data_IF_477082324997
#
_entry.id   IF_477082324997
#
_cell.length_a   1.000
_cell.length_b   1.000
_cell.length_c   1.000
_cell.angle_alpha   90.00
_cell.angle_beta   90.00
_cell.angle_gamma   90.00
#
_symmetry.space_group_name_H-M   'P 1'
#
loop_
_entity.id
_entity.type
_entity.pdbx_description
1 polymer ?
#
# COMPACT_ATOMS: atom_id res chain seq x y z
N UNK A 1 28.47 34.77 16.64
CA UNK A 1 27.79 34.11 15.44
C UNK A 1 29.28 32.36 15.72
N UNK A 2 28.45 31.46 15.76
CA UNK A 2 27.58 31.14 14.88
C UNK A 2 26.71 29.95 15.60
N UNK A 3 24.91 30.36 15.32
CA UNK A 3 24.70 28.86 15.31
C UNK A 3 23.99 27.49 16.06
N UNK A 4 23.29 28.05 17.13
CA UNK A 4 22.54 27.14 18.00
C UNK A 4 21.90 25.69 16.98
N UNK A 5 21.79 24.79 16.93
CA UNK A 5 21.10 23.74 16.63
C UNK A 5 19.46 23.61 16.63
N UNK A 6 18.94 24.22 15.29
CA UNK A 6 17.13 23.90 14.97
C UNK A 6 17.31 22.71 15.54
N UNK A 7 16.19 22.28 16.60
CA UNK A 7 15.47 20.75 16.88
C UNK A 7 14.50 21.18 15.36
N UNK A 8 14.52 20.43 14.38
CA UNK A 8 13.34 20.12 13.63
C UNK A 8 11.70 19.66 14.34
N UNK A 9 11.46 20.83 14.88
CA UNK A 9 9.85 20.55 15.32
C UNK A 9 9.09 20.45 14.66
N UNK A 10 8.13 19.19 15.33
CA UNK A 10 6.92 18.85 14.26
C UNK A 10 6.14 19.35 13.74
N UNK A 11 6.21 19.65 12.26
CA UNK A 11 4.95 20.78 12.23
C UNK A 11 3.99 20.32 12.51
N UNK A 12 2.44 20.65 13.44
CA UNK A 12 1.09 20.44 13.58
C UNK A 12 0.92 19.04 12.79
N UNK A 13 0.48 18.18 13.69
CA UNK A 13 0.23 16.97 13.54
C UNK A 13 -1.41 17.06 13.03
N UNK A 14 -1.64 17.16 12.04
CA UNK A 14 -3.18 17.23 11.57
C UNK A 14 -4.03 16.23 12.32
N UNK A 15 -5.01 16.70 12.74
CA UNK A 15 -5.97 15.30 13.40
C UNK A 15 -6.89 14.70 12.31
N UNK A 16 -6.95 14.82 10.97
CA UNK A 16 -7.02 14.36 9.79
C UNK A 16 -7.23 14.89 8.48
N UNK A 17 -7.44 14.39 7.84
CA UNK A 17 -7.39 14.93 5.60
C UNK A 17 -8.68 14.89 5.96
N UNK A 18 -9.35 16.33 5.32
CA UNK A 18 -10.72 16.61 5.15
C UNK A 18 -10.49 17.21 3.49
N UNK A 19 -11.92 17.17 2.80
CA UNK A 19 -12.41 17.40 1.76
C UNK A 19 -11.36 17.04 0.66
N UNK A 20 -11.50 15.90 0.54
CA UNK A 20 -11.29 14.73 -0.74
C UNK A 20 -11.91 14.31 -1.56
N UNK A 21 -11.96 13.65 -2.63
CA UNK A 21 -12.61 12.90 -3.91
C UNK A 21 -12.55 11.88 -3.93
N UNK A 22 -11.48 11.24 -3.49
CA UNK A 22 -11.40 9.88 -3.95
C UNK A 22 -9.81 8.77 -2.76
N UNK A 23 -10.65 8.06 -2.30
CA UNK A 23 -9.85 7.25 -1.62
C UNK A 23 -8.97 6.05 -2.65
N UNK A 24 -7.66 5.78 -2.14
CA UNK A 24 -6.72 4.60 -2.54
C UNK A 24 -5.92 3.84 -2.00
N UNK A 25 -5.83 2.37 -2.03
CA UNK A 25 -5.57 1.55 -1.11
C UNK A 25 -4.49 1.00 -1.65
N UNK A 26 -3.59 0.82 -1.05
CA UNK A 26 -2.78 -0.03 -1.31
C UNK A 26 -3.49 -1.43 -0.84
N UNK A 27 -2.58 -2.64 -0.92
CA UNK A 27 -3.28 -4.02 -0.79
C UNK A 27 -2.37 -4.77 0.11
N UNK A 28 -1.14 -4.82 0.33
CA UNK A 28 -0.35 -6.01 0.60
C UNK A 28 0.61 -5.31 2.00
N UNK A 29 -0.02 -5.59 3.49
CA UNK A 29 0.05 -5.00 4.61
C UNK A 29 -0.63 -3.92 4.81
N UNK A 30 -1.43 -3.10 3.76
CA UNK A 30 -2.00 -2.06 3.90
C UNK A 30 -3.39 -2.64 4.12
N UNK A 31 -4.66 -3.19 3.46
CA UNK A 31 -5.37 -4.50 3.20
C UNK A 31 -5.58 -5.17 3.47
N UNK A 32 -4.51 -5.85 3.43
CA UNK A 32 -4.39 -7.64 3.74
C UNK A 32 -3.20 -7.90 4.39
N UNK A 33 -3.38 -8.34 5.56
CA UNK A 33 -1.88 -9.07 6.26
C UNK A 33 -1.63 -10.38 5.01
N UNK A 34 -0.62 -10.32 4.07
CA UNK A 34 -0.28 -11.30 3.49
C UNK A 34 1.15 -11.56 3.63
N UNK A 35 2.05 -10.84 4.86
CA UNK A 35 3.30 -11.15 4.98
C UNK A 35 4.49 -12.50 4.53
N UNK A 36 3.38 -13.44 5.47
CA UNK A 36 3.78 -14.92 5.83
C UNK A 36 3.67 -15.02 4.53
N UNK A 37 2.79 -14.83 3.62
CA UNK A 37 2.87 -15.55 2.32
C UNK A 37 3.93 -14.96 1.13
N UNK A 38 4.30 -13.78 1.09
CA UNK A 38 5.32 -13.47 0.40
C UNK A 38 6.82 -13.72 1.14
N UNK A 39 6.83 -13.95 2.60
CA UNK A 39 7.75 -14.14 3.05
C UNK A 39 8.14 -15.55 2.19
N UNK A 40 7.01 -16.55 2.46
CA UNK A 40 7.23 -17.44 1.85
C UNK A 40 7.92 -18.06 0.65
N UNK A 41 7.18 -17.02 -0.39
CA UNK A 41 7.69 -17.05 -1.90
C UNK A 41 9.26 -16.45 -2.20
N UNK A 42 9.35 -15.45 -1.39
CA UNK A 42 10.73 -14.84 -2.03
C UNK A 42 11.14 -15.71 -0.89
N UNK A 43 11.45 -16.55 0.27
CA UNK A 43 12.82 -17.51 0.94
C UNK A 43 12.42 -18.41 -0.10
N UNK A 44 11.89 -19.28 -0.30
CA UNK A 44 11.72 -20.32 -0.91
C UNK A 44 12.57 -20.03 -2.69
N UNK A 45 12.05 -18.69 -3.55
CA UNK A 45 12.58 -18.09 -4.07
C UNK A 45 14.28 -18.20 -4.19
N UNK A 46 14.80 -17.44 -3.03
CA UNK A 46 16.14 -17.33 -2.80
C UNK A 46 16.98 -18.66 -2.65
N UNK A 47 16.20 -19.41 -1.88
CA UNK A 47 16.83 -21.01 -1.79
C UNK A 47 17.70 -21.48 -3.09
N UNK A 48 16.25 -21.36 -4.12
CA UNK A 48 16.39 -21.93 -5.46
C UNK A 48 17.75 -21.59 -6.26
N UNK A 49 17.47 -20.44 -5.79
CA UNK A 49 18.84 -19.62 -6.43
C UNK A 49 19.88 -19.02 -5.96
N UNK A 50 20.42 -19.42 -4.16
CA UNK A 50 21.58 -19.49 -3.81
C UNK A 50 21.74 -18.09 -3.35
N UNK A 51 20.63 -16.90 -3.64
CA UNK A 51 20.53 -15.63 -2.81
C UNK A 51 20.25 -15.40 -0.95
N UNK A 52 20.68 -14.34 -0.56
CA UNK A 52 20.43 -13.83 0.53
C UNK A 52 19.57 -13.59 0.84
N UNK A 53 17.89 -14.18 1.32
CA UNK A 53 16.60 -14.23 1.36
C UNK A 53 16.21 -12.93 2.05
N UNK A 54 16.93 -12.77 3.34
CA UNK A 54 16.87 -11.61 4.26
C UNK A 54 17.05 -9.92 2.96
N UNK A 55 18.01 -9.70 2.23
CA UNK A 55 18.63 -8.74 1.45
C UNK A 55 17.43 -8.95 0.31
N UNK A 56 16.86 -10.12 -0.71
CA UNK A 56 15.89 -9.99 -1.26
C UNK A 56 14.62 -9.61 -0.79
N UNK A 57 14.18 -9.92 0.47
CA UNK A 57 13.34 -9.37 1.05
C UNK A 57 12.69 -7.85 1.35
N UNK A 58 14.15 -7.70 2.04
CA UNK A 58 14.45 -6.05 2.19
C UNK A 58 14.34 -5.21 0.97
N UNK A 59 14.78 -6.38 -0.13
CA UNK A 59 14.35 -5.75 -1.42
C UNK A 59 12.96 -5.20 -2.05
N UNK A 60 12.51 -6.53 -1.67
CA UNK A 60 10.93 -6.59 -2.12
C UNK A 60 9.91 -5.97 -1.58
N UNK A 61 9.95 -5.16 -0.20
CA UNK A 61 9.12 -4.20 0.27
C UNK A 61 8.77 -3.22 -0.75
N UNK A 62 6.94 -3.19 -0.95
CA UNK A 62 6.50 -1.97 -1.92
C UNK A 62 7.12 -2.56 -3.13
N UNK A 63 7.45 -3.22 -3.80
CA UNK A 63 8.14 -3.54 -5.13
C UNK A 63 7.40 -4.30 -5.96
N UNK A 64 7.64 -4.32 -7.39
CA UNK A 64 6.68 -5.50 -8.04
C UNK A 64 7.93 -6.12 -8.18
N UNK A 65 7.74 -7.62 -8.12
CA UNK A 65 8.48 -9.08 -8.70
C UNK A 65 9.50 -8.74 -9.90
N UNK A 66 9.24 -8.24 -10.52
CA UNK A 66 10.17 -7.81 -11.73
C UNK A 66 11.27 -7.08 -11.45
N UNK A 67 10.32 -5.95 -11.15
CA UNK A 67 11.87 -5.05 -10.53
C UNK A 67 12.60 -5.73 -8.88
N UNK A 68 12.37 -6.23 -8.55
CA UNK A 68 12.93 -7.02 -6.89
C UNK A 68 14.33 -7.95 -7.95
N UNK A 69 13.59 -8.94 -8.88
CA UNK A 69 14.44 -9.65 -9.67
C UNK A 69 15.54 -9.19 -10.44
N UNK A 70 14.99 -8.24 -10.85
CA UNK A 70 16.27 -7.41 -11.66
C UNK A 70 17.54 -6.59 -11.04
N UNK A 71 17.09 -6.22 -9.37
CA UNK A 71 18.07 -5.38 -8.59
C UNK A 71 18.72 -6.59 -7.85
N UNK A 72 18.19 -7.70 -7.45
CA UNK A 72 18.54 -8.60 -6.66
C UNK A 72 19.12 -9.86 -7.54
N UNK A 73 19.10 -10.30 -8.97
CA UNK A 73 19.45 -11.25 -9.59
C UNK A 73 19.38 -10.60 -11.07
N UNK A 74 20.50 -9.53 -11.55
CA UNK A 74 20.24 -9.25 -12.48
C UNK A 74 20.93 -10.03 -14.11
N UNK A 75 21.15 -11.17 -13.68
CA UNK A 75 21.66 -12.35 -14.15
C UNK A 75 20.28 -13.17 -15.06
N UNK A 76 19.72 -13.55 -14.29
CA UNK A 76 18.24 -13.78 -14.44
C UNK A 76 17.52 -13.00 -15.14
N UNK A 77 16.59 -14.21 -15.93
CA UNK A 77 14.72 -13.38 -17.17
C UNK A 77 14.22 -13.07 -15.76
N UNK A 78 13.93 -11.62 -15.41
CA UNK A 78 13.49 -11.21 -14.61
C UNK A 78 12.03 -11.51 -14.81
N UNK A 79 11.37 -11.21 -16.03
CA UNK A 79 10.00 -11.68 -16.10
C UNK A 79 10.04 -12.68 -15.87
N UNK A 80 10.62 -13.74 -16.33
CA UNK A 80 10.44 -15.20 -16.41
C UNK A 80 9.85 -15.82 -14.91
N UNK A 81 10.92 -15.39 -13.73
CA UNK A 81 11.44 -15.38 -12.80
C UNK A 81 10.06 -15.02 -12.33
N UNK A 82 9.79 -13.75 -11.98
CA UNK A 82 8.90 -13.14 -11.42
C UNK A 82 7.38 -13.50 -11.72
N UNK A 83 7.09 -14.31 -12.71
CA UNK A 83 6.15 -14.84 -13.33
C UNK A 83 5.58 -15.69 -12.68
N UNK A 84 6.82 -17.03 -12.50
CA UNK A 84 7.04 -18.27 -11.87
C UNK A 84 6.52 -17.42 -10.22
N UNK A 85 6.92 -16.48 -9.87
CA UNK A 85 6.88 -16.38 -8.63
C UNK A 85 5.59 -16.08 -7.72
N UNK A 86 4.91 -15.04 -8.78
CA UNK A 86 3.17 -14.40 -8.62
C UNK A 86 2.30 -15.73 -8.83
N UNK A 87 2.71 -16.54 -9.87
CA UNK A 87 2.02 -17.80 -9.97
C UNK A 87 1.63 -18.66 -9.11
N UNK A 88 2.89 -18.56 -8.39
CA UNK A 88 2.69 -19.41 -6.71
C UNK A 88 1.62 -18.52 -5.86
N UNK A 89 1.87 -17.61 -5.85
CA UNK A 89 1.94 -16.83 -4.80
C UNK A 89 0.31 -16.56 -5.01
N UNK A 90 0.05 -16.49 -5.94
CA UNK A 90 -1.69 -16.18 -6.50
C UNK A 90 -2.27 -17.32 -5.80
N UNK A 91 -1.55 -18.85 -5.95
CA UNK A 91 -1.75 -19.86 -5.29
C UNK A 91 -2.00 -20.27 -3.42
N UNK A 92 -0.65 -19.35 -3.19
CA UNK A 92 -0.50 -19.98 -1.95
C UNK A 92 -1.49 -18.43 -1.21
N UNK A 93 -2.59 -18.48 -1.02
CA UNK A 93 -3.00 -17.88 0.25
C UNK A 93 -3.33 -18.01 1.92
N UNK A 94 -2.12 -19.19 2.75
CA UNK A 94 -2.12 -19.37 3.82
C UNK A 94 -2.24 -18.31 4.62
N UNK A 95 -2.67 -17.96 5.47
CA UNK A 95 -2.12 -17.32 6.51
C UNK A 95 -2.93 -15.67 6.15
N UNK A 96 -3.28 -15.43 5.14
CA UNK A 96 -3.90 -14.20 4.26
C UNK A 96 -5.43 -13.76 4.81
N UNK A 97 -5.43 -12.88 6.08
CA UNK A 97 -6.49 -12.28 6.13
C UNK A 97 -6.19 -10.90 6.01
N UNK A 98 -8.07 -9.98 6.68
CA UNK A 98 -7.40 -8.61 6.35
C UNK A 98 -7.28 -7.68 7.73
N UNK A 99 -6.85 -6.81 7.15
CA UNK A 99 -5.75 -6.41 8.36
C UNK A 99 -6.88 -5.52 9.44
N UNK A 100 -6.69 -5.53 10.46
CA UNK A 100 -7.80 -4.81 11.60
C UNK A 100 -8.07 -3.25 10.88
N UNK A 101 -9.46 -3.50 10.90
CA UNK A 101 -10.62 -2.56 10.54
C UNK A 101 -10.42 -2.18 8.74
N UNK A 102 -9.79 -3.11 7.96
CA UNK A 102 -9.74 -2.71 6.49
C UNK A 102 -11.57 -3.09 6.04
N UNK A 103 -12.35 -4.20 6.69
CA UNK A 103 -13.49 -4.07 5.85
C UNK A 103 -14.54 -2.93 6.56
N UNK A 104 -14.18 -2.68 7.76
CA UNK A 104 -14.90 -0.90 8.07
C UNK A 104 -14.58 -0.03 6.91
N UNK A 105 -13.42 0.66 7.01
CA UNK A 105 -13.08 1.51 6.50
C UNK A 105 -13.30 1.29 4.19
N UNK A 106 -12.94 0.25 3.73
CA UNK A 106 -13.59 -0.23 2.61
C UNK A 106 -15.89 -0.11 2.77
N UNK A 107 -15.98 -0.52 3.92
CA UNK A 107 -17.46 -0.45 3.30
C UNK A 107 -17.89 1.51 3.97
N UNK A 108 -16.73 2.24 4.62
CA UNK A 108 -17.15 3.14 4.56
C UNK A 108 -16.50 4.15 2.95
N UNK A 109 -15.95 3.61 2.40
CA UNK A 109 -15.01 3.78 1.04
C UNK A 109 -16.23 4.23 0.30
N UNK A 110 -17.08 3.03 0.42
CA UNK A 110 -18.10 2.72 -0.74
C UNK A 110 -18.76 3.97 -0.90
N UNK A 111 -18.96 4.33 0.09
CA UNK A 111 -20.03 6.30 -0.17
C UNK A 111 -19.42 6.69 -1.35
N UNK A 112 -18.38 6.80 -1.97
CA UNK A 112 -17.67 7.82 -3.08
C UNK A 112 -16.91 6.54 -4.17
N UNK A 113 -16.14 7.41 -4.87
CA UNK A 113 -14.73 6.90 -5.59
C UNK A 113 -13.62 6.42 -4.86
N UNK A 114 -13.26 5.05 -5.26
CA UNK A 114 -12.34 4.05 -4.29
C UNK A 114 -11.62 2.78 -5.29
N UNK A 115 -10.20 2.68 -4.73
CA UNK A 115 -9.37 2.18 -5.82
C UNK A 115 -8.26 1.42 -5.03
N UNK A 116 -8.00 0.37 -5.70
CA UNK A 116 -7.08 -0.84 -4.99
C UNK A 116 -5.71 -0.20 -5.57
N UNK A 117 -4.72 0.07 -5.59
CA UNK A 117 -3.26 0.49 -6.73
C UNK A 117 -2.14 -0.60 -5.47
N UNK A 118 -1.76 -1.71 -6.51
CA UNK A 118 -0.93 -3.01 -5.75
C UNK A 118 0.01 -3.41 -6.77
N UNK A 119 1.32 -3.45 -5.89
CA UNK A 119 2.23 -4.02 -6.52
C UNK A 119 2.19 -5.47 -7.01
N UNK A 120 1.50 -6.19 -6.69
CA UNK A 120 1.10 -7.28 -6.93
C UNK A 120 0.40 -7.28 -8.29
N UNK A 121 0.59 -8.54 -9.16
CA UNK A 121 0.09 -8.87 -10.30
C UNK A 121 -2.06 -9.06 -9.92
N UNK A 122 -2.65 -8.84 -11.15
CA UNK A 122 -4.38 -9.11 -10.75
C UNK A 122 -4.44 -10.64 -10.24
N UNK A 123 -3.51 -11.57 -10.72
CA UNK A 123 -4.11 -12.96 -9.80
C UNK A 123 -3.92 -13.02 -8.68
N UNK A 124 -2.73 -12.41 -8.32
CA UNK A 124 -2.42 -12.77 -6.85
C UNK A 124 -2.96 -11.24 -5.99
N UNK A 125 -3.63 -10.34 -6.57
CA UNK A 125 -4.16 -9.34 -5.97
C UNK A 125 -5.48 -9.68 -5.68
N UNK A 126 -6.78 -10.40 -7.05
CA UNK A 126 -7.33 -11.20 -6.45
C UNK A 126 -8.19 -12.25 -5.42
N UNK A 127 -6.79 -12.97 -5.57
CA UNK A 127 -6.48 -14.09 -4.74
C UNK A 127 -6.70 -13.58 -3.57
N UNK A 128 -5.73 -12.86 -3.14
CA UNK A 128 -5.57 -11.85 -1.66
C UNK A 128 -7.17 -11.49 -0.90
N UNK A 129 -7.58 -10.48 -1.68
CA UNK A 129 -8.53 -10.27 -1.56
C UNK A 129 -9.73 -10.81 -1.35
N UNK A 130 -9.76 -12.29 -2.19
CA UNK A 130 -11.21 -12.89 -2.02
C UNK A 130 -10.29 -13.99 -0.25
N UNK A 131 -9.09 -14.02 -0.27
CA UNK A 131 -8.45 -14.79 0.79
C UNK A 131 -9.04 -14.26 2.20
N UNK A 132 -8.80 -12.57 1.99
CA UNK A 132 -9.40 -11.60 3.39
C UNK A 132 -11.01 -11.55 3.29
N UNK A 133 -11.72 -11.77 2.43
CA UNK A 133 -13.73 -11.52 2.67
C UNK A 133 -13.56 -10.48 2.29
N UNK A 134 -12.82 -9.93 1.49
CA UNK A 134 -12.66 -7.97 0.74
C UNK A 134 -13.30 -8.10 -0.28
N UNK A 135 -13.86 -7.06 -0.76
CA UNK A 135 -14.79 -6.61 -1.92
C UNK A 135 -13.57 -6.48 -3.13
N UNK A 136 -13.64 -6.90 -4.30
CA UNK A 136 -12.64 -6.57 -5.46
C UNK A 136 -13.67 -5.09 -6.11
N UNK A 137 -12.52 -3.95 -5.88
CA UNK A 137 -12.98 -2.79 -6.72
C UNK A 137 -13.13 -2.61 -7.85
N UNK A 138 -14.25 -1.60 -8.34
CA UNK A 138 -14.15 -1.38 -9.80
C UNK A 138 -13.05 -0.97 -10.52
N UNK A 139 -11.95 0.17 -9.30
CA UNK A 139 -10.83 0.59 -10.07
C UNK A 139 -9.66 -0.41 -9.54
N UNK A 140 -9.14 -1.66 -9.80
CA UNK A 140 -8.12 -2.46 -9.63
C UNK A 140 -6.98 -2.33 -10.45
N UNK A 141 -5.51 -1.31 -9.82
CA UNK A 141 -4.41 -1.35 -10.82
C UNK A 141 -3.54 -2.12 -10.09
N UNK A 142 -3.30 -2.76 -10.91
CA UNK A 142 -1.81 -3.82 -10.32
C UNK A 142 -0.49 -3.49 -11.34
N UNK A 143 0.33 -4.57 -11.02
CA UNK A 143 1.98 -4.56 -11.46
C UNK A 143 1.59 -4.88 -12.89
N UNK A 144 0.75 -5.51 -13.66
CA UNK A 144 0.26 -5.17 -15.03
C UNK A 144 -0.03 -3.91 -16.04
N UNK A 145 -0.63 -3.01 -14.90
CA UNK A 145 -1.21 -2.20 -15.44
C UNK A 145 -0.03 -0.93 -15.33
N UNK A 146 1.32 -0.89 -15.64
CA UNK A 146 2.00 -0.56 -15.00
C UNK A 146 3.81 -0.24 -15.89
N UNK A 147 3.99 0.77 -16.39
CA UNK A 147 5.42 0.30 -16.52
C UNK A 147 6.46 0.21 -15.22
N UNK A 148 6.22 1.02 -14.65
CA UNK A 148 7.52 1.41 -13.15
C UNK A 148 6.40 1.12 -12.64
N UNK A 149 6.52 0.54 -11.02
CA UNK A 149 6.35 0.54 -9.75
C UNK A 149 6.93 1.06 -9.02
N UNK A 150 6.34 1.07 -7.76
CA UNK A 150 6.58 2.25 -6.65
C UNK A 150 8.26 2.26 -6.14
N UNK A 151 8.60 3.12 -6.02
CA UNK A 151 7.92 4.51 -5.73
C UNK A 151 7.98 5.43 -6.80
N UNK A 152 7.97 4.75 -8.29
CA UNK A 152 6.98 5.80 -9.13
C UNK A 152 5.54 6.34 -9.42
N UNK A 153 5.10 7.11 -9.09
CA UNK A 153 3.77 7.51 -8.88
C UNK A 153 2.62 6.94 -9.89
N UNK A 154 3.48 6.61 -11.11
CA UNK A 154 2.36 5.68 -12.43
C UNK A 154 1.35 5.04 -11.59
N UNK A 155 1.19 4.70 -10.83
CA UNK A 155 0.32 3.41 -10.30
C UNK A 155 -0.98 4.13 -9.80
N UNK A 156 -0.85 5.01 -8.95
CA UNK A 156 -1.60 6.04 -8.15
C UNK A 156 -2.23 7.32 -9.68
N UNK A 157 -1.32 7.53 -10.42
CA UNK A 157 -2.18 8.55 -10.84
C UNK A 157 -2.92 8.06 -12.45
N UNK A 158 -2.62 6.55 -12.34
CA UNK A 158 -3.19 5.73 -13.26
C UNK A 158 -5.18 5.46 -12.65
N UNK A 159 -4.81 5.19 -11.18
CA UNK A 159 -6.04 4.89 -10.43
C UNK A 159 -6.61 6.15 -10.12
N UNK A 160 -6.31 7.43 -9.99
CA UNK A 160 -6.67 8.54 -9.96
C UNK A 160 -7.84 9.07 -11.31
N UNK A 161 -7.04 8.54 -12.78
CA UNK A 161 -7.44 8.82 -13.74
C UNK A 161 -8.93 7.68 -14.15
N UNK A 162 -8.69 6.71 -13.42
CA UNK A 162 -9.63 5.79 -13.57
C UNK A 162 -10.57 6.01 -12.78
N UNK A 163 -10.55 6.67 -11.70
CA UNK A 163 -11.69 7.27 -11.01
C UNK A 163 -12.57 8.30 -11.71
N UNK A 164 -12.15 9.17 -12.57
CA UNK A 164 -12.10 10.38 -13.01
C UNK A 164 -12.03 11.55 -12.16
N UNK A 165 -10.74 11.40 -11.15
CA UNK A 165 -10.85 12.23 -10.14
C UNK A 165 -9.13 12.84 -10.36
N UNK A 166 -9.10 14.31 -10.04
CA UNK A 166 -7.78 14.99 -9.70
C UNK A 166 -6.95 14.05 -8.61
N UNK A 167 -5.44 14.30 -9.11
CA UNK A 167 -4.82 13.85 -8.19
C UNK A 167 -4.51 14.20 -6.78
N UNK A 168 -4.23 15.67 -6.80
CA UNK A 168 -4.87 16.56 -5.62
C UNK A 168 -5.98 15.70 -4.90
N UNK A 169 -6.88 15.65 -5.22
CA UNK A 169 -8.32 15.09 -4.11
C UNK A 169 -8.27 13.74 -4.28
N UNK A 170 -6.83 13.09 -3.86
CA UNK A 170 -6.52 11.90 -3.67
C UNK A 170 -6.46 11.73 -2.46
N UNK A 171 -6.52 10.57 -1.75
CA UNK A 171 -6.09 10.24 -0.43
C UNK A 171 -5.72 9.02 -0.67
N UNK A 172 -4.26 8.65 -0.25
CA UNK A 172 -3.71 7.16 -0.38
C UNK A 172 -3.71 6.39 0.94
N UNK A 173 -3.55 5.20 0.97
CA UNK A 173 -3.48 4.53 2.24
C UNK A 173 -1.94 3.62 1.97
N UNK A 174 -1.29 3.38 3.05
CA UNK A 174 0.06 2.75 2.36
C UNK A 174 0.92 2.63 3.62
N UNK A 175 1.52 1.75 3.86
CA UNK A 175 2.09 0.77 4.78
C UNK A 175 4.09 0.89 4.70
N UNK A 176 3.89 0.63 3.37
CA UNK A 176 5.75 0.76 2.67
C UNK A 176 6.12 2.95 1.80
N UNK A 177 7.52 2.65 2.21
CA UNK A 177 8.37 3.63 1.92
C UNK A 177 7.99 3.94 0.75
N UNK A 178 8.30 3.04 -0.22
CA UNK A 178 8.20 2.74 -0.98
C UNK A 178 6.59 3.79 -1.88
N UNK A 179 5.86 2.89 -1.33
CA UNK A 179 4.18 3.40 -1.45
C UNK A 179 4.14 4.89 -1.22
N UNK A 180 4.47 5.51 0.01
CA UNK A 180 4.08 6.85 0.10
C UNK A 180 4.77 7.94 -0.71
N UNK A 181 6.16 7.65 -1.02
CA UNK A 181 6.90 8.41 -1.99
C UNK A 181 6.09 8.29 -2.94
N UNK A 182 5.63 7.52 -3.65
CA UNK A 182 4.63 6.57 -4.98
C UNK A 182 3.42 8.36 -4.77
N UNK A 183 2.38 7.85 -3.78
CA UNK A 183 1.57 9.00 -3.49
C UNK A 183 1.64 10.38 -3.59
N UNK A 184 2.70 10.75 -2.48
CA UNK A 184 3.34 11.72 -2.60
C UNK A 184 3.93 12.53 -3.92
N UNK A 185 4.56 11.77 -4.89
CA UNK A 185 5.18 12.09 -5.89
C UNK A 185 3.79 12.24 -7.05
N UNK A 186 2.81 11.60 -6.70
CA UNK A 186 1.49 11.68 -7.09
C UNK A 186 0.94 12.77 -7.10
N UNK A 187 1.48 13.57 -6.07
CA UNK A 187 0.54 15.19 -5.60
C UNK A 187 -0.38 14.78 -4.57
N UNK A 188 -0.71 13.30 -3.74
CA UNK A 188 -1.92 12.93 -3.30
C UNK A 188 -1.63 13.37 -1.66
N UNK A 189 -2.56 13.49 -1.00
CA UNK A 189 -2.32 13.29 0.75
C UNK A 189 -2.00 11.68 0.80
N UNK A 190 -1.37 11.73 1.59
CA UNK A 190 -0.94 10.15 2.22
C UNK A 190 -0.86 9.73 3.78
N UNK A 191 -2.13 9.15 3.76
CA UNK A 191 -1.99 8.26 5.24
C UNK A 191 -1.26 6.62 5.42
N UNK A 192 -0.28 6.81 6.57
CA UNK A 192 0.90 6.07 6.47
C UNK A 192 0.31 5.14 7.15
N UNK A 193 0.25 3.88 7.20
CA UNK A 193 0.30 2.71 8.39
C UNK A 193 1.55 2.39 9.20
N UNK A 194 1.64 2.49 10.38
CA UNK A 194 2.97 1.97 10.54
C UNK A 194 3.12 0.91 10.96
N UNK A 195 4.52 0.20 10.64
CA UNK A 195 5.18 -1.01 11.08
C UNK A 195 6.36 -0.70 10.03
N UNK A 196 7.13 -2.28 9.61
CA UNK A 196 8.52 -2.43 9.31
C UNK A 196 8.86 -1.87 8.01
N UNK A 197 7.66 -1.98 7.37
CA UNK A 197 8.19 -0.89 5.73
C UNK A 197 7.78 0.33 5.62
N UNK A 198 6.87 1.09 6.71
CA UNK A 198 6.79 2.36 6.41
C UNK A 198 8.38 3.13 6.63
N UNK A 199 9.15 2.44 7.54
CA UNK A 199 10.41 3.42 7.91
C UNK A 199 10.14 4.65 8.23
N UNK A 200 11.53 5.20 8.72
CA UNK A 200 11.65 6.61 9.17
C UNK A 200 12.09 7.61 7.76
N UNK A 201 11.93 6.75 7.18
CA UNK A 201 12.64 7.56 5.75
C UNK A 201 11.81 8.65 4.85
N UNK A 202 10.40 8.20 5.32
CA UNK A 202 9.01 9.06 4.80
C UNK A 202 8.30 9.79 5.96
N UNK A 203 7.79 10.90 5.29
CA UNK A 203 6.37 11.44 6.39
C UNK A 203 5.12 11.95 5.76
N UNK A 204 4.35 10.52 5.81
CA UNK A 204 2.96 10.89 5.56
C UNK A 204 2.37 12.07 6.36
N UNK A 205 1.37 12.10 5.66
CA UNK A 205 0.47 13.43 6.23
C UNK A 205 -0.39 13.02 7.68
N UNK A 206 -0.72 12.06 7.42
CA UNK A 206 -1.19 10.97 8.54
C UNK A 206 -0.62 10.15 8.65
N UNK A 207 -0.35 9.66 9.92
CA UNK A 207 0.25 8.15 10.70
C UNK A 207 -0.90 7.71 11.38
N UNK A 208 -1.13 6.43 11.32
CA UNK A 208 -2.16 5.59 12.46
C UNK A 208 -1.26 4.07 12.40
N UNK A 209 -1.58 3.18 13.64
CA UNK A 209 -1.32 2.04 14.09
C UNK A 209 -1.53 0.76 12.98
N UNK A 210 -3.33 1.24 12.83
CA UNK A 210 -4.02 0.34 11.85
C UNK A 210 -5.06 0.92 11.77
N UNK A 211 -5.76 0.27 10.79
CA UNK A 211 -6.81 1.17 9.87
C UNK A 211 -8.08 1.90 10.73
N UNK A 212 -8.81 0.61 11.43
CA UNK A 212 -9.65 0.88 12.32
C UNK A 212 -9.25 2.00 13.38
N UNK A 213 -8.40 2.83 13.62
CA UNK A 213 -8.07 4.48 14.15
C UNK A 213 -8.71 5.08 13.17
N UNK A 214 -9.12 4.95 12.15
CA UNK A 214 -9.81 5.84 11.24
C UNK A 214 -11.24 6.03 11.17
N UNK A 215 -11.93 7.08 11.21
CA UNK A 215 -13.09 7.36 10.31
C UNK A 215 -12.77 8.14 9.19
N UNK A 216 -13.71 7.55 8.27
CA UNK A 216 -13.86 7.74 7.15
C UNK A 216 -15.58 7.97 6.68
N UNK A 217 -15.75 9.38 6.28
CA UNK A 217 -16.97 10.08 5.96
C UNK A 217 -16.75 10.67 4.94
N UNK A 218 -18.12 10.20 4.09
CA UNK A 218 -18.99 11.10 2.82
C UNK A 218 -19.53 12.01 3.41
N UNK A 219 -19.25 13.58 2.97
CA UNK A 219 -20.87 14.17 3.13
C UNK A 219 -20.58 15.55 1.69
N UNK A 220 -21.38 15.77 1.19
CA UNK A 220 -21.72 16.63 0.25
C UNK A 220 -20.94 16.25 -0.74
N UNK A 221 -20.56 15.44 -1.27
CA UNK A 221 -19.47 14.60 -2.51
C UNK A 221 -18.07 14.45 -2.14
N UNK A 222 -17.82 14.60 -1.04
CA UNK A 222 -15.93 14.41 -0.48
C UNK A 222 -16.07 14.40 0.47
N UNK A 223 -14.80 13.67 1.27
CA UNK A 223 -14.45 12.84 2.08
C UNK A 223 -13.84 13.49 3.22
N UNK A 224 -13.87 12.64 4.58
CA UNK A 224 -12.82 13.31 5.60
C UNK A 224 -12.07 12.04 6.02
N UNK A 225 -10.89 12.00 6.34
CA UNK A 225 -10.06 11.10 6.96
C UNK A 225 -9.51 11.45 7.99
N UNK A 226 -10.23 10.85 9.49
CA UNK A 226 -10.02 11.56 10.71
C UNK A 226 -9.28 10.38 11.97
N UNK A 227 -9.01 10.25 12.64
CA UNK A 227 -8.51 9.98 13.52
C UNK A 227 -9.50 9.35 14.62
N UNK A 228 -9.80 7.94 14.84
CA UNK A 228 -10.88 7.88 16.34
C UNK A 228 -10.57 8.61 17.38
N UNK A 229 -11.47 9.07 18.75
CA UNK A 229 -11.07 9.18 19.96
C UNK A 229 -9.99 7.58 20.64
N UNK A 230 -9.26 7.99 21.20
CA UNK A 230 -8.93 6.76 21.79
C UNK A 230 -9.77 6.02 22.58
N UNK A 231 -10.25 4.52 22.96
CA UNK A 231 -11.21 4.37 23.55
C UNK A 231 -12.28 3.53 22.67
N UNK A 232 -12.33 3.91 21.32
CA UNK A 232 -13.40 3.12 20.30
C UNK A 232 -12.66 1.75 19.91
N UNK A 233 -12.62 0.66 20.79
CA UNK A 233 -12.29 -0.69 20.65
C UNK A 233 -13.47 -1.45 19.61
N UNK A 234 -13.57 -1.05 17.99
CA UNK A 234 -14.16 -0.85 17.32
C UNK A 234 -13.50 -2.30 16.17
N UNK A 235 -13.26 -3.31 17.55
CA UNK A 235 -12.46 -5.00 16.65
C UNK A 235 -13.96 -5.62 16.73
N UNK A 236 -14.46 -5.64 15.28
CA UNK A 236 -16.10 -6.62 15.27
C UNK A 236 -16.00 -6.18 13.65
#
# INVERSE_FOLDING_TARGET
MTVTGGEVRPTATSTGLRAYDALLFDLDGTLVDSGAAIERAWRGWSDRHGLDAERVLETSVGRRGVETVALVAPHLDSAREAGNLEAGQARDTVGVVPTPGAGIVLAAAAGGPWAVVTSGTRPVALARLRAAGLPVPTVLVTADDVTAGKPDPQGYLLAARRLGVEAGRCVVFEDTWPGVLAGQRAGMAVVGIAGAGLGATVTPDLVVDRLSRLDVRWSSGTVSVTLRPAGDRGDT
#
